data_IF_016053334362
#
_entry.id   IF_016053334362
#
_cell.length_a   1.000
_cell.length_b   1.000
_cell.length_c   1.000
_cell.angle_alpha   90.00
_cell.angle_beta   90.00
_cell.angle_gamma   90.00
#
_symmetry.space_group_name_H-M   'P 1'
#
loop_
_entity.id
_entity.type
_entity.pdbx_description
1 polymer ?
#
# COMPACT_ATOMS: atom_id res chain seq x y z
N UNK A 1 0.62 -35.32 -19.14
CA UNK A 1 1.11 -33.79 -19.17
C UNK A 1 0.67 -33.07 -19.91
N UNK A 2 0.21 -32.03 -19.80
CA UNK A 2 -0.27 -31.29 -21.01
C UNK A 2 1.37 -30.41 -21.02
N UNK A 3 2.07 -30.38 -22.20
CA UNK A 3 3.48 -29.88 -22.82
C UNK A 3 2.68 -27.98 -23.19
N UNK A 4 2.68 -27.52 -22.34
CA UNK A 4 2.47 -26.15 -22.23
C UNK A 4 3.70 -25.87 -22.29
N UNK A 5 4.63 -25.63 -23.25
CA UNK A 5 5.97 -24.91 -23.24
C UNK A 5 5.22 -23.16 -22.89
N UNK A 6 5.31 -22.88 -21.37
CA UNK A 6 5.74 -21.28 -21.39
C UNK A 6 6.81 -20.69 -22.30
N UNK A 7 6.35 -20.51 -23.23
CA UNK A 7 7.11 -19.21 -24.19
C UNK A 7 7.72 -18.08 -23.46
N UNK A 8 8.12 -18.21 -22.33
CA UNK A 8 8.75 -16.98 -21.83
C UNK A 8 9.90 -17.09 -21.50
N UNK A 9 11.08 -17.41 -21.71
CA UNK A 9 12.48 -17.41 -21.68
C UNK A 9 13.23 -16.91 -19.99
N UNK A 10 12.35 -15.47 -19.96
CA UNK A 10 12.66 -14.51 -18.75
C UNK A 10 12.05 -14.90 -17.58
N UNK A 11 11.37 -15.87 -17.25
CA UNK A 11 10.50 -16.36 -16.43
C UNK A 11 11.10 -17.80 -15.41
N UNK A 12 11.00 -18.48 -17.25
CA UNK A 12 11.88 -19.82 -16.59
C UNK A 12 12.92 -20.11 -15.73
N UNK A 13 13.97 -19.16 -15.69
CA UNK A 13 15.01 -19.44 -14.67
C UNK A 13 14.61 -18.81 -13.20
N UNK A 14 13.30 -18.28 -13.10
CA UNK A 14 13.10 -17.59 -12.06
C UNK A 14 12.57 -19.25 -11.38
N UNK A 15 11.93 -20.12 -11.78
CA UNK A 15 11.21 -21.02 -11.71
C UNK A 15 11.92 -22.74 -11.65
N UNK A 16 12.81 -22.57 -12.62
CA UNK A 16 13.67 -23.70 -13.05
C UNK A 16 14.87 -23.63 -11.35
N UNK A 17 14.34 -23.75 -10.31
CA UNK A 17 15.30 -23.46 -9.41
C UNK A 17 16.42 -24.50 -8.53
N UNK A 18 16.67 -25.74 -9.53
CA UNK A 18 17.37 -26.92 -9.76
C UNK A 18 18.40 -26.71 -11.17
N UNK A 19 17.88 -26.01 -11.76
CA UNK A 19 18.39 -25.79 -13.29
C UNK A 19 19.05 -26.51 -13.95
N UNK A 20 17.74 -27.41 -14.14
CA UNK A 20 18.07 -28.82 -14.52
C UNK A 20 17.37 -28.73 -16.37
N UNK A 21 16.76 -27.15 -16.63
CA UNK A 21 15.96 -26.79 -18.11
C UNK A 21 14.71 -27.25 -17.82
N UNK A 22 14.25 -28.24 -16.73
CA UNK A 22 12.65 -28.43 -16.73
C UNK A 22 12.40 -28.00 -15.54
N UNK A 23 11.29 -27.10 -15.35
CA UNK A 23 10.17 -27.77 -14.39
C UNK A 23 9.62 -29.16 -13.86
N UNK A 24 10.06 -29.22 -12.54
CA UNK A 24 9.50 -30.49 -11.95
C UNK A 24 8.48 -30.39 -11.45
N UNK A 25 7.37 -31.37 -10.61
CA UNK A 25 5.98 -30.98 -10.57
C UNK A 25 5.79 -30.03 -9.50
N UNK A 26 6.94 -29.64 -8.46
CA UNK A 26 7.07 -29.27 -7.52
C UNK A 26 7.21 -27.59 -7.68
N UNK A 27 7.94 -27.04 -8.93
CA UNK A 27 8.40 -26.23 -9.83
C UNK A 27 6.97 -25.45 -10.25
N UNK A 28 6.63 -26.55 -11.20
CA UNK A 28 5.51 -26.34 -11.67
C UNK A 28 4.26 -26.28 -11.13
N UNK A 29 3.93 -26.41 -9.87
CA UNK A 29 3.05 -26.24 -9.05
C UNK A 29 3.02 -24.61 -8.24
N UNK A 30 4.44 -24.37 -8.23
CA UNK A 30 4.65 -23.39 -7.85
C UNK A 30 4.44 -22.26 -8.75
N UNK A 31 4.64 -22.41 -10.21
CA UNK A 31 4.59 -21.56 -10.48
C UNK A 31 3.11 -20.96 -11.36
N UNK A 32 2.42 -22.27 -11.40
CA UNK A 32 1.00 -21.92 -11.74
C UNK A 32 0.51 -21.05 -10.17
N UNK A 33 1.20 -21.21 -8.77
CA UNK A 33 0.16 -20.79 -8.00
C UNK A 33 0.45 -19.24 -8.03
N UNK A 34 2.04 -18.78 -8.40
CA UNK A 34 2.49 -17.59 -8.64
C UNK A 34 1.80 -16.77 -9.88
N UNK A 35 1.36 -17.34 -10.93
CA UNK A 35 0.74 -17.32 -11.91
C UNK A 35 -0.87 -16.60 -11.61
N UNK A 36 -1.23 -17.61 -10.93
CA UNK A 36 -3.04 -17.48 -10.03
C UNK A 36 -2.96 -16.39 -9.22
N UNK A 37 -1.46 -15.96 -8.94
CA UNK A 37 -1.72 -14.96 -7.72
C UNK A 37 -2.14 -13.50 -8.14
N UNK A 38 -3.49 -13.10 -7.13
CA UNK A 38 -4.43 -11.76 -7.43
C UNK A 38 -3.70 -10.89 -6.70
N UNK A 39 -3.34 -9.76 -7.47
CA UNK A 39 -2.38 -8.81 -6.57
C UNK A 39 -4.34 -7.93 -6.01
N UNK A 40 -4.31 -7.41 -4.80
CA UNK A 40 -5.47 -7.07 -3.85
C UNK A 40 -5.07 -6.41 -2.82
N UNK A 41 -6.11 -5.82 -1.57
CA UNK A 41 -5.81 -5.31 -0.46
C UNK A 41 -6.88 -6.59 -0.06
N UNK A 42 -6.66 -7.28 0.86
CA UNK A 42 -7.53 -8.49 1.40
C UNK A 42 -7.81 -7.85 2.72
N UNK A 43 -8.72 -8.14 3.21
CA UNK A 43 -8.97 -8.56 5.04
C UNK A 43 -9.24 -9.98 5.07
N UNK A 44 -8.51 -10.84 6.06
CA UNK A 44 -7.95 -11.80 6.33
C UNK A 44 -8.31 -11.75 8.41
N UNK A 45 -9.36 -12.91 8.45
CA UNK A 45 -9.71 -13.38 9.97
C UNK A 45 -8.59 -14.08 10.05
N UNK A 46 -7.91 -13.41 11.63
CA UNK A 46 -6.87 -14.06 12.17
C UNK A 46 -7.59 -15.33 12.85
N UNK A 47 -6.49 -16.08 12.90
CA UNK A 47 -6.71 -17.68 13.84
C UNK A 47 -7.33 -18.82 13.05
N UNK A 48 -7.73 -19.83 13.54
CA UNK A 48 -7.99 -20.65 13.13
C UNK A 48 -7.23 -21.79 12.96
N UNK A 49 -7.57 -23.10 12.59
CA UNK A 49 -6.93 -24.32 12.18
C UNK A 49 -7.36 -25.16 10.72
N UNK A 50 -6.12 -25.48 10.19
CA UNK A 50 -6.34 -26.28 8.86
C UNK A 50 -6.46 -25.53 7.57
N UNK A 51 -7.22 -25.88 6.85
CA UNK A 51 -7.18 -25.07 5.35
C UNK A 51 -8.35 -24.13 5.29
N UNK A 52 -7.73 -22.86 5.79
CA UNK A 52 -8.86 -21.86 5.72
C UNK A 52 -8.93 -20.80 4.44
N UNK A 53 -8.25 -21.32 3.29
CA UNK A 53 -8.54 -20.49 2.20
C UNK A 53 -9.81 -19.97 1.33
N UNK A 54 -10.74 -20.79 1.89
CA UNK A 54 -12.30 -20.41 1.71
C UNK A 54 -12.91 -19.56 2.51
N UNK A 55 -12.28 -19.87 3.78
CA UNK A 55 -13.51 -18.46 4.54
C UNK A 55 -12.66 -17.57 5.42
N UNK A 56 -11.18 -17.56 5.48
CA UNK A 56 -10.71 -16.73 6.29
C UNK A 56 -10.89 -15.05 5.80
N UNK A 57 -10.67 -15.29 4.49
CA UNK A 57 -10.86 -13.83 3.23
C UNK A 57 -12.06 -13.33 3.76
N UNK A 58 -12.69 -12.28 4.20
CA UNK A 58 -13.53 -11.37 4.60
C UNK A 58 -14.17 -10.71 3.46
N UNK A 59 -13.24 -9.51 2.69
CA UNK A 59 -13.22 -8.97 1.79
C UNK A 59 -11.90 -8.85 0.58
N UNK A 60 -12.05 -8.77 -0.75
CA UNK A 60 -10.82 -8.30 -1.26
C UNK A 60 -11.37 -7.43 -1.94
N UNK A 61 -10.22 -6.50 -2.18
CA UNK A 61 -10.19 -4.86 -3.12
C UNK A 61 -9.35 -5.24 -4.30
N UNK A 62 -9.43 -5.49 -5.69
CA UNK A 62 -8.50 -6.33 -6.67
C UNK A 62 -8.48 -5.13 -7.63
N UNK A 63 -8.89 -4.19 -7.42
CA UNK A 63 -8.51 -2.87 -8.54
C UNK A 63 -6.57 -2.19 -7.77
N UNK A 64 -6.53 -1.48 -8.91
CA UNK A 64 -4.88 -1.39 -8.45
C UNK A 64 -4.91 -0.61 -7.15
N UNK A 65 -3.68 -1.30 -6.69
CA UNK A 65 -3.63 -1.00 -5.72
C UNK A 65 -1.85 -0.80 -5.12
N UNK A 66 -1.24 -0.06 -3.94
CA UNK A 66 -0.28 0.51 -4.09
C UNK A 66 1.23 -0.62 -4.07
N UNK A 67 2.30 -0.61 -4.41
CA UNK A 67 3.49 -1.14 -4.11
C UNK A 67 4.14 -0.94 -3.07
N UNK A 68 4.46 -0.31 -2.57
CA UNK A 68 5.29 0.24 -2.02
C UNK A 68 4.92 0.76 -0.05
N UNK A 69 3.61 1.82 -0.38
CA UNK A 69 2.89 2.56 0.66
C UNK A 69 2.16 1.78 1.44
N UNK A 70 2.49 1.21 2.69
CA UNK A 70 0.95 0.27 3.47
C UNK A 70 0.28 1.20 3.73
N UNK A 71 -1.30 0.59 4.10
CA UNK A 71 -2.36 1.22 4.38
C UNK A 71 -2.54 1.48 6.22
N UNK A 72 -3.29 2.68 5.89
CA UNK A 72 -3.51 3.22 7.63
C UNK A 72 -5.25 2.79 7.53
N UNK A 73 -4.93 2.16 9.07
CA UNK A 73 -6.36 2.21 9.52
C UNK A 73 -6.65 3.48 10.58
N UNK A 74 -6.76 4.02 10.47
CA UNK A 74 -7.47 5.20 11.37
C UNK A 74 -8.53 5.72 11.60
N UNK A 75 -8.88 6.22 12.64
CA UNK A 75 -10.14 6.77 12.89
C UNK A 75 -11.83 6.22 12.75
N UNK A 76 -11.51 5.04 12.59
CA UNK A 76 -12.58 4.16 11.60
C UNK A 76 -12.45 3.68 10.46
N UNK A 77 -11.46 4.21 9.93
CA UNK A 77 -11.60 4.25 8.02
C UNK A 77 -10.12 3.59 7.51
N UNK A 78 -10.09 3.04 6.43
CA UNK A 78 -8.88 2.21 6.12
C UNK A 78 -8.55 3.24 5.02
N UNK A 79 -7.07 4.14 5.33
CA UNK A 79 -6.93 4.82 3.77
C UNK A 79 -5.50 4.29 3.12
N UNK A 80 -5.49 4.19 1.65
CA UNK A 80 -5.11 3.71 0.30
C UNK A 80 -4.71 4.72 -0.25
N UNK A 81 -3.18 5.05 -0.71
CA UNK A 81 -2.68 6.34 -1.37
C UNK A 81 -1.93 5.01 -2.85
N UNK A 82 -2.26 5.30 -3.51
CA UNK A 82 -1.76 4.69 -4.96
C UNK A 82 -0.39 5.66 -5.61
N UNK A 83 -0.01 5.24 -6.02
CA UNK A 83 1.41 5.59 -6.77
C UNK A 83 1.09 6.82 -8.09
N UNK A 84 0.36 7.08 -8.44
CA UNK A 84 -0.61 8.69 -8.71
C UNK A 84 -1.03 8.88 -7.74
N UNK A 85 -0.84 9.58 -6.46
CA UNK A 85 -1.10 10.47 -5.57
C UNK A 85 -2.71 10.34 -5.94
N UNK A 86 -3.96 9.16 -6.00
CA UNK A 86 -5.05 8.80 -5.69
C UNK A 86 -5.16 8.33 -4.50
N UNK A 87 -6.00 9.04 -3.14
CA UNK A 87 -6.23 8.53 -2.28
C UNK A 87 -7.65 7.87 -2.26
N UNK A 88 -7.88 6.52 -1.76
CA UNK A 88 -8.76 6.04 -1.32
C UNK A 88 -9.17 5.27 -0.05
N UNK A 89 -10.06 6.18 0.86
CA UNK A 89 -10.87 5.41 1.87
C UNK A 89 -12.24 3.96 1.96
N UNK A 90 -11.96 3.28 2.89
CA UNK A 90 -12.70 1.96 2.90
C UNK A 90 -13.42 1.81 4.10
N UNK A 91 -14.69 1.48 4.16
CA UNK A 91 -15.41 0.88 5.66
C UNK A 91 -13.93 -0.44 5.47
N UNK A 92 -13.51 -0.63 6.62
CA UNK A 92 -12.71 -1.61 7.06
C UNK A 92 -12.98 -2.99 7.35
N UNK A 93 -14.72 -2.65 7.80
CA UNK A 93 -15.30 -4.18 7.78
C UNK A 93 -16.03 -4.76 6.94
N UNK A 94 -16.29 -4.07 5.36
CA UNK A 94 -16.61 -4.15 4.35
C UNK A 94 -15.87 -4.45 3.19
N UNK A 95 -14.56 -3.45 3.29
CA UNK A 95 -14.07 -3.33 1.98
C UNK A 95 -14.77 -2.40 0.74
N UNK A 96 -15.86 -1.70 1.32
CA UNK A 96 -16.48 -0.75 0.54
C UNK A 96 -15.61 0.32 0.82
N UNK A 97 -15.65 0.87 -1.02
CA UNK A 97 -14.83 2.11 -1.20
C UNK A 97 -16.09 3.16 -0.30
N UNK A 98 -15.63 3.96 0.56
CA UNK A 98 -16.43 5.44 1.14
C UNK A 98 -15.73 6.26 0.11
N UNK A 99 -14.91 6.69 -0.32
CA UNK A 99 -13.83 7.84 -1.15
C UNK A 99 -12.92 7.56 -1.80
N UNK A 100 -12.86 7.63 -3.18
CA UNK A 100 -11.60 8.03 -3.76
C UNK A 100 -11.37 9.41 -4.55
N UNK A 101 -10.52 9.40 -4.84
CA UNK A 101 -9.99 11.01 -5.09
C UNK A 101 -8.48 11.50 -5.20
N UNK A 102 -8.41 11.81 -6.31
CA UNK A 102 -6.62 12.60 -6.50
C UNK A 102 -6.81 13.90 -5.16
N UNK A 103 -5.42 13.46 -4.69
CA UNK A 103 -4.83 14.39 -4.19
C UNK A 103 -4.22 15.68 -4.49
N UNK A 104 -5.05 16.88 -4.78
CA UNK A 104 -4.91 17.70 -5.42
C UNK A 104 -3.70 18.83 -4.78
N UNK A 105 -2.94 18.84 -5.91
CA UNK A 105 -1.60 20.00 -5.65
C UNK A 105 -0.46 18.64 -5.02
N UNK A 106 -0.57 17.49 -5.46
CA UNK A 106 0.19 16.58 -4.87
C UNK A 106 0.35 15.52 -5.58
N UNK A 107 0.47 15.02 -6.65
CA UNK A 107 0.12 14.51 -8.17
C UNK A 107 1.84 13.87 -7.55
N UNK A 108 2.29 12.75 -7.24
CA UNK A 108 3.69 12.31 -7.77
C UNK A 108 3.18 10.55 -7.12
N UNK A 109 4.70 10.15 -7.39
CA UNK A 109 4.94 8.74 -6.71
C UNK A 109 4.68 8.74 -4.82
N UNK A 110 4.30 8.08 -3.79
CA UNK A 110 4.10 8.00 -3.17
C UNK A 110 5.20 6.39 -2.23
N UNK A 111 6.04 6.63 -1.58
CA UNK A 111 6.72 5.74 -0.96
C UNK A 111 6.82 5.61 0.29
N UNK A 112 6.27 6.44 1.07
CA UNK A 112 5.87 6.73 2.56
C UNK A 112 5.14 6.69 2.57
N UNK A 113 4.61 5.76 3.91
CA UNK A 113 2.94 5.23 4.30
C UNK A 113 2.25 6.49 4.77
N UNK A 114 1.12 6.63 4.67
CA UNK A 114 0.28 7.64 5.61
C UNK A 114 0.32 7.27 6.82
N UNK A 115 -0.15 8.22 7.42
CA UNK A 115 0.38 8.52 8.94
C UNK A 115 -0.95 9.27 9.19
N UNK A 116 -1.59 8.87 10.64
CA UNK A 116 -2.93 8.96 11.10
C UNK A 116 -2.44 10.03 12.77
N UNK A 117 -2.80 11.11 12.69
CA UNK A 117 -2.95 11.67 14.46
C UNK A 117 -3.57 13.18 14.15
N UNK A 118 -4.12 13.34 15.44
CA UNK A 118 -4.70 15.02 15.88
C UNK A 118 -5.75 14.92 14.51
N UNK A 119 -6.70 13.70 14.33
CA UNK A 119 -7.66 13.51 13.74
C UNK A 119 -7.30 14.14 12.25
N UNK A 120 -6.08 13.84 11.46
CA UNK A 120 -5.69 14.24 10.36
C UNK A 120 -4.98 12.90 9.84
N UNK A 121 -5.04 12.89 8.83
CA UNK A 121 -4.02 11.85 7.90
C UNK A 121 -3.00 12.78 6.69
N UNK A 122 -2.14 12.22 7.20
CA UNK A 122 -0.78 13.10 6.45
C UNK A 122 -0.13 11.66 5.58
N UNK A 123 -0.26 12.35 4.36
CA UNK A 123 0.51 11.58 3.32
C UNK A 123 1.59 12.54 2.30
N UNK A 124 3.00 11.89 2.21
CA UNK A 124 4.11 12.88 1.30
C UNK A 124 4.47 11.33 0.14
N UNK A 125 4.39 12.35 -1.31
CA UNK A 125 4.66 12.48 -2.03
C UNK A 125 6.35 12.21 -2.11
N UNK A 126 7.03 11.39 -3.15
CA UNK A 126 7.83 11.46 -3.34
C UNK A 126 8.68 12.91 -3.42
N UNK A 127 8.30 13.83 -4.21
CA UNK A 127 8.80 15.17 -4.09
C UNK A 127 8.89 16.12 -3.36
N UNK A 128 8.42 15.68 -2.35
CA UNK A 128 8.41 15.88 -0.22
C UNK A 128 7.16 16.87 -0.56
N UNK A 129 6.37 16.56 -1.35
CA UNK A 129 4.66 18.02 -1.18
C UNK A 129 4.31 16.60 -0.15
N UNK A 130 3.36 17.53 1.13
CA UNK A 130 2.87 17.03 2.08
C UNK A 130 1.39 17.14 1.99
N UNK A 131 0.30 16.48 1.60
CA UNK A 131 -0.90 16.45 1.65
C UNK A 131 -1.59 16.30 3.43
N UNK A 132 -2.11 16.87 4.00
CA UNK A 132 -2.74 16.84 5.27
C UNK A 132 -4.24 16.68 5.27
N UNK A 133 -5.01 15.36 5.38
CA UNK A 133 -6.51 15.07 5.29
C UNK A 133 -7.43 15.01 6.54
N UNK A 134 -8.90 15.14 6.36
CA UNK A 134 -8.88 14.59 7.66
C UNK A 134 -9.28 13.54 7.59
N UNK A 135 -9.16 13.03 9.03
CA UNK A 135 -9.62 11.39 8.88
C UNK A 135 -10.66 10.94 9.45
N UNK A 136 -11.67 11.25 8.21
CA UNK A 136 -12.75 10.79 8.27
C UNK A 136 -12.74 9.98 6.73
N UNK A 137 -13.91 8.87 6.79
CA UNK A 137 -13.76 8.01 5.62
C UNK A 137 -14.26 9.12 4.23
N UNK A 138 -15.29 10.11 4.18
CA UNK A 138 -15.49 11.07 3.57
C UNK A 138 -14.24 12.12 3.56
N UNK A 139 -12.91 12.15 3.42
CA UNK A 139 -12.24 13.01 3.75
C UNK A 139 -12.01 14.05 2.98
N UNK A 140 -11.41 15.29 3.34
CA UNK A 140 -11.31 16.46 2.88
C UNK A 140 -10.05 17.04 3.14
N UNK A 141 -9.22 17.85 1.87
CA UNK A 141 -8.09 18.26 1.92
C UNK A 141 -7.78 19.57 2.68
N UNK A 142 -7.17 19.54 3.86
CA UNK A 142 -7.14 20.13 4.73
C UNK A 142 -5.93 21.67 4.67
N UNK A 143 -4.96 21.26 3.76
CA UNK A 143 -3.70 21.67 3.73
C UNK A 143 -2.41 21.11 2.60
N UNK A 144 -1.70 21.21 1.95
CA UNK A 144 -0.47 20.90 0.94
C UNK A 144 0.56 21.84 1.06
N UNK A 145 1.87 21.54 1.87
CA UNK A 145 2.76 22.06 2.16
C UNK A 145 3.85 21.04 1.31
N UNK A 146 4.78 22.11 0.60
CA UNK A 146 6.34 21.43 -0.04
C UNK A 146 7.12 21.52 1.34
N UNK A 147 8.04 20.61 1.03
CA UNK A 147 9.68 20.07 1.79
C UNK A 147 10.58 20.79 0.75
N UNK A 148 10.14 20.96 -0.39
CA UNK A 148 11.48 21.21 -0.62
C UNK A 148 12.79 19.98 -1.62
N UNK A 149 12.28 18.99 -0.75
CA UNK A 149 13.14 18.28 -1.04
C UNK A 149 12.49 16.26 -0.86
N UNK A 150 13.27 15.56 -1.51
CA UNK A 150 12.41 14.17 -1.72
C UNK A 150 12.31 13.31 -0.18
N UNK A 151 11.36 12.77 -0.22
CA UNK A 151 10.59 12.27 0.49
C UNK A 151 10.66 10.44 0.31
N UNK A 152 11.39 9.77 1.30
CA UNK A 152 10.76 8.19 0.67
C UNK A 152 10.84 7.54 2.46
N UNK A 153 10.73 8.35 3.02
CA UNK A 153 10.42 7.61 4.73
C UNK A 153 9.33 7.87 5.38
N UNK A 154 8.24 6.78 5.69
CA UNK A 154 6.98 7.63 6.47
C UNK A 154 7.55 8.09 7.84
N UNK A 155 6.53 9.25 7.92
CA UNK A 155 6.84 9.53 8.78
C UNK A 155 6.88 9.32 10.52
N UNK A 156 7.80 9.41 11.54
CA UNK A 156 7.50 9.07 12.84
C UNK A 156 6.64 10.08 13.59
N UNK A 157 5.84 9.60 15.02
CA UNK A 157 5.07 10.97 15.43
C UNK A 157 5.05 10.46 16.65
N UNK A 158 5.40 11.32 17.99
CA UNK A 158 6.02 10.94 19.15
C UNK A 158 5.48 12.47 19.81
N UNK A 159 5.04 12.53 20.94
CA UNK A 159 5.32 13.82 22.01
C UNK A 159 4.65 14.66 21.12
N UNK A 160 3.79 14.64 20.70
CA UNK A 160 3.09 16.01 19.96
C UNK A 160 3.63 16.43 18.66
N UNK A 161 4.74 15.97 18.05
CA UNK A 161 5.49 16.12 16.97
C UNK A 161 5.59 15.31 15.84
N UNK A 162 5.65 15.34 14.56
CA UNK A 162 5.87 14.73 13.48
C UNK A 162 7.18 15.38 13.13
N UNK A 163 8.22 13.91 12.75
CA UNK A 163 9.68 13.72 12.37
C UNK A 163 9.37 13.46 11.09
N UNK A 164 9.88 14.44 9.92
CA UNK A 164 10.07 14.05 8.42
C UNK A 164 11.31 14.00 8.30
N UNK A 165 11.91 12.54 7.34
CA UNK A 165 13.57 12.58 6.82
C UNK A 165 13.12 12.61 5.43
N UNK A 166 13.61 13.74 5.04
CA UNK A 166 13.88 14.02 3.19
C UNK A 166 15.54 13.39 2.82
N UNK A 167 15.82 13.44 1.72
CA UNK A 167 16.89 12.98 1.46
C UNK A 167 17.86 13.58 2.26
N UNK A 168 18.08 14.93 2.43
CA UNK A 168 18.76 15.73 3.01
C UNK A 168 18.69 16.29 4.49
N UNK A 169 17.62 16.24 5.22
CA UNK A 169 17.35 16.78 5.94
C UNK A 169 16.35 16.13 6.72
N UNK A 170 16.69 16.44 8.40
CA UNK A 170 15.25 15.33 9.49
C UNK A 170 14.61 16.61 9.61
N UNK A 171 13.19 16.99 9.82
CA UNK A 171 12.34 18.01 9.86
C UNK A 171 11.81 17.11 11.40
N UNK A 172 11.65 18.35 12.10
CA UNK A 172 10.55 18.38 13.45
C UNK A 172 9.45 19.35 13.50
N UNK A 173 8.25 19.10 13.24
CA UNK A 173 6.87 19.71 13.09
C UNK A 173 6.11 19.76 15.00
N UNK A 174 6.08 20.74 14.86
CA UNK A 174 5.02 20.47 17.10
C UNK A 174 4.37 21.78 16.11
N UNK A 175 2.72 21.71 17.18
CA UNK A 175 2.25 23.07 17.26
C UNK A 175 2.73 24.06 17.98
N UNK A 176 2.78 25.23 17.66
CA UNK A 176 3.35 26.32 18.08
C UNK A 176 2.52 26.65 19.66
N UNK A 177 2.60 26.32 19.98
CA UNK A 177 2.69 27.29 21.97
C UNK A 177 1.68 28.70 21.57
#
# INVERSE_FOLDING_TARGET
MPSEKLKNETYFGFFDTDKSGKLNQKEYNNARAMMSAENGLLSITLGGKGDMSASAIKWKYQKPVPQVPSTLLYQGALFMVNDSGILISFDPATGNVIKQGRLKGAIDKYFASPVGADGKVYLISQDGTVSVVKASGDWEVLAVNSLGDEVFATPAISDGMIYVRTQSTLYCFAKSN
#
